data_IF_445264780364
#
_entry.id   IF_445264780364
#
_cell.length_a   1.000
_cell.length_b   1.000
_cell.length_c   1.000
_cell.angle_alpha   90.00
_cell.angle_beta   90.00
_cell.angle_gamma   90.00
#
_symmetry.space_group_name_H-M   'P 1'
#
loop_
_entity.id
_entity.type
_entity.pdbx_description
1 polymer ?
#
# COMPACT_ATOMS: atom_id res chain seq x y z
N UNK A 1 -50.11 96.84 -25.89
CA UNK A 1 -48.51 95.51 -25.36
C UNK A 1 -48.77 94.34 -25.34
N UNK A 2 -47.84 93.54 -25.93
CA UNK A 2 -48.04 92.44 -26.69
C UNK A 2 -48.87 91.39 -25.90
N UNK A 3 -49.71 90.25 -26.38
CA UNK A 3 -50.47 88.97 -26.34
C UNK A 3 -48.69 88.01 -26.60
N UNK A 4 -48.20 87.76 -25.12
CA UNK A 4 -47.60 86.71 -24.84
C UNK A 4 -47.91 85.00 -24.40
N UNK A 5 -48.57 84.98 -25.77
CA UNK A 5 -49.12 82.86 -25.32
C UNK A 5 -48.26 81.79 -24.75
N UNK A 6 -48.02 81.46 -23.17
CA UNK A 6 -47.64 80.17 -23.16
C UNK A 6 -48.53 78.90 -23.38
N UNK A 7 -47.86 79.10 -24.50
CA UNK A 7 -48.61 77.69 -24.91
C UNK A 7 -47.87 76.96 -24.16
N UNK A 8 -48.47 75.21 -24.14
CA UNK A 8 -47.53 74.07 -24.25
C UNK A 8 -45.93 74.40 -24.22
N UNK A 9 -45.27 73.91 -23.75
CA UNK A 9 -43.63 73.97 -23.75
C UNK A 9 -43.79 72.92 -24.64
N UNK A 10 -43.00 72.64 -26.21
CA UNK A 10 -43.30 72.23 -27.44
C UNK A 10 -42.71 70.59 -27.05
N UNK A 11 -44.14 69.60 -27.64
CA UNK A 11 -43.85 68.74 -27.89
C UNK A 11 -42.47 68.68 -28.43
N UNK A 12 -41.14 68.14 -27.90
CA UNK A 12 -40.42 67.48 -28.22
C UNK A 12 -40.89 66.24 -29.13
N UNK A 13 -39.80 66.45 -30.33
CA UNK A 13 -40.25 65.32 -31.64
C UNK A 13 -41.16 63.83 -31.09
N UNK A 14 -42.05 63.14 -31.90
CA UNK A 14 -42.97 62.51 -31.47
C UNK A 14 -42.13 61.54 -30.92
N UNK A 15 -42.28 61.09 -29.69
CA UNK A 15 -41.33 60.38 -28.94
C UNK A 15 -41.60 58.96 -29.45
N UNK A 16 -40.91 58.04 -30.20
CA UNK A 16 -41.33 56.93 -30.98
C UNK A 16 -42.03 55.36 -29.80
N UNK A 17 -43.20 55.37 -29.20
CA UNK A 17 -43.39 54.01 -28.80
C UNK A 17 -43.30 53.14 -30.20
N UNK A 18 -41.54 52.64 -30.27
CA UNK A 18 -40.81 51.62 -30.57
C UNK A 18 -41.87 50.11 -29.72
N UNK A 19 -43.36 49.25 -30.21
CA UNK A 19 -43.51 47.61 -29.58
C UNK A 19 -42.26 46.90 -30.15
N UNK A 20 -41.76 46.66 -28.69
CA UNK A 20 -40.50 45.66 -29.06
C UNK A 20 -41.21 44.37 -28.33
N UNK A 21 -40.85 43.32 -28.98
CA UNK A 21 -41.28 42.36 -28.82
C UNK A 21 -40.83 42.03 -27.35
N UNK A 22 -41.34 41.08 -26.49
CA UNK A 22 -40.55 40.30 -25.25
C UNK A 22 -39.96 39.10 -25.75
N UNK A 23 -38.91 39.07 -25.46
CA UNK A 23 -37.95 37.92 -25.39
C UNK A 23 -38.51 36.57 -24.86
N UNK A 24 -37.76 34.91 -24.89
CA UNK A 24 -37.94 34.27 -24.60
C UNK A 24 -37.69 34.55 -22.89
N UNK A 25 -37.03 35.53 -22.36
CA UNK A 25 -36.45 35.77 -21.22
C UNK A 25 -37.61 36.82 -20.51
N UNK A 26 -38.39 37.29 -20.74
CA UNK A 26 -39.79 37.94 -20.56
C UNK A 26 -39.21 39.96 -20.80
N UNK A 27 -37.60 39.91 -21.39
CA UNK A 27 -37.12 41.35 -21.53
C UNK A 27 -37.45 41.94 -23.17
N UNK A 28 -37.87 43.36 -22.84
CA UNK A 28 -38.52 43.98 -23.64
C UNK A 28 -36.84 44.19 -24.82
N UNK A 29 -37.18 43.50 -26.27
CA UNK A 29 -36.12 43.93 -27.16
C UNK A 29 -34.66 43.11 -26.80
N UNK A 30 -34.60 42.32 -26.28
CA UNK A 30 -33.84 41.80 -25.44
C UNK A 30 -33.57 40.22 -26.39
N UNK A 31 -32.47 39.87 -26.46
CA UNK A 31 -31.86 38.84 -27.24
C UNK A 31 -32.13 37.48 -26.84
N UNK A 32 -32.84 36.92 -25.66
CA UNK A 32 -33.01 35.72 -25.89
C UNK A 32 -32.33 34.75 -24.51
N UNK A 33 -30.72 35.70 -24.69
CA UNK A 33 -29.79 34.82 -23.23
C UNK A 33 -29.29 35.00 -22.28
N UNK A 34 -30.15 36.77 -21.95
CA UNK A 34 -30.05 36.10 -20.36
C UNK A 34 -30.39 35.58 -19.25
N UNK A 35 -30.95 34.55 -19.66
CA UNK A 35 -32.58 33.84 -19.16
C UNK A 35 -32.02 32.23 -19.36
N UNK A 36 -30.95 31.86 -20.26
CA UNK A 36 -30.52 30.91 -20.56
C UNK A 36 -29.75 29.54 -19.52
N UNK A 37 -30.62 28.40 -19.33
CA UNK A 37 -30.02 27.65 -18.57
C UNK A 37 -28.47 26.64 -18.96
N UNK A 38 -27.61 26.20 -18.50
CA UNK A 38 -26.24 25.89 -19.31
C UNK A 38 -26.43 24.82 -19.93
N UNK A 39 -27.89 24.79 -20.43
CA UNK A 39 -28.45 23.23 -21.85
C UNK A 39 -28.82 24.22 -23.15
N UNK A 40 -29.09 25.80 -22.53
CA UNK A 40 -29.01 26.34 -23.82
C UNK A 40 -30.75 26.62 -24.06
N UNK A 41 -31.64 26.62 -22.99
CA UNK A 41 -33.17 26.49 -22.18
C UNK A 41 -32.81 27.56 -21.89
N UNK A 42 -34.48 28.20 -22.46
CA UNK A 42 -34.59 29.94 -21.42
C UNK A 42 -35.07 28.57 -20.55
N UNK A 43 -35.31 29.78 -18.94
CA UNK A 43 -35.70 29.17 -17.93
C UNK A 43 -36.02 27.98 -17.12
N UNK A 44 -34.50 27.28 -18.10
CA UNK A 44 -34.76 25.80 -17.36
C UNK A 44 -34.21 25.23 -15.80
N UNK A 45 -33.61 26.40 -15.28
CA UNK A 45 -32.57 26.14 -13.69
C UNK A 45 -31.71 25.36 -14.24
N UNK A 46 -31.44 24.78 -15.52
CA UNK A 46 -29.87 24.11 -15.36
C UNK A 46 -28.48 24.92 -15.21
N UNK A 47 -28.07 24.67 -14.17
CA UNK A 47 -26.68 25.30 -14.34
C UNK A 47 -25.64 23.71 -13.95
N UNK A 48 -23.97 24.69 -14.27
CA UNK A 48 -23.34 24.05 -14.09
C UNK A 48 -22.88 23.20 -12.88
N UNK A 49 -22.37 22.35 -12.31
CA UNK A 49 -21.74 21.64 -11.29
C UNK A 49 -21.02 22.09 -10.67
N UNK A 50 -20.41 22.03 -9.54
CA UNK A 50 -18.79 21.72 -9.06
C UNK A 50 -17.97 20.72 -10.00
N UNK A 51 -18.36 19.94 -11.09
CA UNK A 51 -17.38 19.34 -12.23
C UNK A 51 -17.00 20.46 -13.60
N UNK A 52 -18.13 21.24 -13.48
CA UNK A 52 -18.51 22.15 -14.68
C UNK A 52 -19.43 21.36 -15.72
N UNK A 53 -20.20 20.18 -15.37
CA UNK A 53 -21.25 19.80 -15.95
C UNK A 53 -22.53 20.21 -15.96
N UNK A 54 -22.99 20.82 -16.64
CA UNK A 54 -24.58 20.79 -16.82
C UNK A 54 -25.95 20.35 -16.20
N UNK A 55 -25.85 20.35 -15.19
CA UNK A 55 -26.89 19.66 -14.37
C UNK A 55 -26.61 18.67 -13.78
N UNK A 56 -25.33 18.46 -13.79
CA UNK A 56 -24.43 17.67 -12.89
C UNK A 56 -24.99 17.25 -11.50
N UNK A 57 -24.33 16.46 -10.41
CA UNK A 57 -25.00 16.75 -9.11
C UNK A 57 -23.35 16.42 -8.52
N UNK A 58 -22.54 16.82 -9.21
CA UNK A 58 -21.21 17.53 -8.85
C UNK A 58 -19.96 15.73 -8.32
N UNK A 59 -20.82 14.63 -8.66
CA UNK A 59 -20.08 13.53 -8.01
C UNK A 59 -18.99 12.99 -9.53
N UNK A 60 -19.22 13.40 -10.64
CA UNK A 60 -18.40 12.72 -11.34
C UNK A 60 -16.80 13.48 -11.43
N UNK A 61 -16.87 14.37 -10.45
CA UNK A 61 -14.69 14.98 -10.17
C UNK A 61 -14.69 14.92 -9.16
N UNK A 62 -15.51 13.86 -7.95
CA UNK A 62 -15.52 14.32 -6.34
C UNK A 62 -14.41 13.29 -6.18
N UNK A 63 -13.62 13.64 -5.55
CA UNK A 63 -12.42 12.29 -4.72
C UNK A 63 -13.35 11.79 -3.84
N UNK A 64 -13.37 10.75 -3.32
CA UNK A 64 -12.97 9.91 -2.03
C UNK A 64 -13.25 10.67 -0.96
N UNK A 65 -13.01 11.97 -0.79
CA UNK A 65 -12.48 12.82 0.52
C UNK A 65 -14.14 13.73 0.41
N UNK A 66 -14.55 13.82 -0.81
CA UNK A 66 -15.94 14.57 -0.65
C UNK A 66 -15.48 15.90 -1.16
N UNK A 67 -13.99 16.37 -1.64
CA UNK A 67 -13.78 17.40 -2.59
C UNK A 67 -14.00 17.43 -4.01
N UNK A 68 -14.21 17.98 -5.17
CA UNK A 68 -14.71 18.15 -6.00
C UNK A 68 -12.81 18.67 -6.75
N UNK A 69 -12.26 17.87 -7.66
CA UNK A 69 -10.77 17.48 -8.18
C UNK A 69 -9.87 17.40 -7.08
N UNK A 70 -10.12 16.90 -6.26
CA UNK A 70 -8.72 16.26 -5.20
C UNK A 70 -8.22 15.92 -5.38
N UNK A 71 -8.46 14.54 -6.58
CA UNK A 71 -7.26 13.74 -6.92
C UNK A 71 -7.24 12.94 -6.06
N UNK A 72 -7.83 12.67 -4.99
CA UNK A 72 -7.87 11.09 -3.95
C UNK A 72 -9.22 10.38 -4.32
N UNK A 73 -8.21 9.12 -4.63
CA UNK A 73 -9.03 7.65 -4.54
C UNK A 73 -9.09 7.15 -3.87
N UNK A 74 -10.34 5.99 -3.09
CA UNK A 74 -9.58 4.70 -2.49
C UNK A 74 -8.85 3.76 -3.17
N UNK A 75 -7.68 3.48 -2.02
CA UNK A 75 -6.74 2.67 -2.10
C UNK A 75 -7.30 1.09 -2.21
N UNK A 76 -6.49 0.45 -2.23
CA UNK A 76 -6.78 -1.05 -2.29
C UNK A 76 -7.32 -1.71 -0.82
N UNK A 77 -7.62 -0.84 -0.01
CA UNK A 77 -8.15 -1.09 1.49
C UNK A 77 -8.98 -0.54 1.59
N UNK A 78 -9.49 0.26 0.48
CA UNK A 78 -11.09 1.16 0.71
C UNK A 78 -10.66 2.72 1.54
N UNK A 79 -9.07 2.68 1.47
CA UNK A 79 -8.72 3.93 2.70
C UNK A 79 -8.43 5.40 1.48
N UNK A 80 -9.50 6.51 1.71
CA UNK A 80 -9.38 7.63 0.67
C UNK A 80 -8.22 7.96 0.72
N UNK A 81 -6.96 7.93 -0.41
CA UNK A 81 -5.80 8.76 -0.26
C UNK A 81 -4.81 7.62 0.98
N UNK A 82 -5.64 6.41 0.63
CA UNK A 82 -4.31 5.35 1.41
C UNK A 82 -3.55 4.93 0.61
N UNK A 83 -2.44 4.17 1.10
CA UNK A 83 -0.93 3.26 0.34
C UNK A 83 -1.30 1.84 0.25
N UNK A 84 -1.97 1.34 0.39
CA UNK A 84 -2.83 0.17 0.31
C UNK A 84 -2.13 -1.04 1.23
N UNK A 85 -1.39 -0.16 2.19
CA UNK A 85 -0.57 -1.02 3.11
C UNK A 85 -1.35 -1.59 4.58
N UNK A 86 -2.42 -0.75 4.81
CA UNK A 86 -3.07 -1.38 5.89
C UNK A 86 -3.86 -2.32 5.93
N UNK A 87 -3.83 -3.12 4.67
CA UNK A 87 -5.10 -4.19 4.74
C UNK A 87 -3.72 -5.29 4.26
N UNK A 88 -2.81 -4.83 3.63
CA UNK A 88 -1.57 -5.81 3.32
C UNK A 88 -1.22 -6.71 4.58
N UNK A 89 -1.28 -8.09 3.65
CA UNK A 89 -0.26 -9.18 4.19
C UNK A 89 1.62 -8.72 4.54
N UNK A 90 1.69 -9.46 5.36
CA UNK A 90 3.46 -9.44 5.18
C UNK A 90 4.38 -8.86 4.02
N UNK A 91 3.62 -9.53 3.00
CA UNK A 91 4.64 -9.73 1.64
C UNK A 91 3.84 -8.96 0.82
N UNK A 92 3.04 -7.76 1.92
CA UNK A 92 3.09 -6.27 1.29
C UNK A 92 1.34 -6.45 -0.05
N UNK A 93 1.09 -7.30 0.12
CA UNK A 93 -0.21 -7.72 -0.60
C UNK A 93 -1.37 -7.55 -0.08
N UNK A 94 -1.95 -6.58 -0.67
CA UNK A 94 -4.01 -6.26 0.42
C UNK A 94 -4.50 -7.49 0.12
N UNK A 95 -4.69 -7.32 1.43
CA UNK A 95 -5.71 -9.13 1.64
C UNK A 95 -5.56 -10.45 1.51
N UNK A 96 -3.88 -10.44 1.44
CA UNK A 96 -3.28 -11.91 1.43
C UNK A 96 -3.21 -12.74 2.20
N UNK A 97 -3.53 -12.32 3.65
CA UNK A 97 -3.98 -12.87 4.37
C UNK A 97 -2.39 -13.66 5.46
N UNK A 98 -1.43 -13.30 4.55
CA UNK A 98 -0.01 -13.84 4.68
C UNK A 98 0.37 -13.26 5.88
N UNK A 99 1.02 -13.52 6.92
CA UNK A 99 1.47 -13.22 8.63
C UNK A 99 2.45 -13.56 8.50
N UNK A 100 3.40 -13.11 9.24
CA UNK A 100 4.35 -12.87 9.97
C UNK A 100 5.13 -14.17 10.84
N UNK A 101 5.84 -15.22 10.95
CA UNK A 101 5.78 -16.45 11.63
C UNK A 101 6.54 -16.27 12.85
N UNK A 102 6.87 -17.51 13.51
CA UNK A 102 7.63 -16.86 14.66
C UNK A 102 8.86 -16.95 14.81
N UNK A 103 9.60 -16.72 13.35
CA UNK A 103 11.05 -16.87 13.04
C UNK A 103 11.09 -15.13 12.32
N UNK A 104 10.11 -14.44 12.34
CA UNK A 104 9.94 -13.72 11.28
C UNK A 104 10.07 -13.53 10.15
N UNK A 105 9.62 -14.74 9.38
CA UNK A 105 9.41 -14.90 8.10
C UNK A 105 8.14 -14.61 7.35
N UNK A 106 7.96 -14.04 6.36
CA UNK A 106 6.56 -14.15 6.04
C UNK A 106 6.03 -15.40 5.34
N UNK A 107 4.84 -15.80 5.53
CA UNK A 107 4.17 -16.78 4.94
C UNK A 107 4.61 -17.89 5.36
N UNK A 108 5.86 -18.32 6.75
CA UNK A 108 6.50 -19.21 6.95
C UNK A 108 5.83 -20.27 7.83
N UNK A 109 5.58 -21.57 7.34
CA UNK A 109 4.93 -22.33 8.34
C UNK A 109 5.90 -23.35 9.86
N UNK A 110 7.17 -22.41 9.98
CA UNK A 110 8.07 -23.36 10.76
C UNK A 110 7.67 -22.65 12.15
N UNK A 111 7.40 -23.65 13.42
CA UNK A 111 7.09 -23.63 14.46
C UNK A 111 8.69 -23.53 15.30
N UNK A 112 9.11 -24.16 14.61
CA UNK A 112 10.59 -24.47 16.05
C UNK A 112 11.34 -23.58 16.05
N UNK A 113 11.04 -22.14 15.36
CA UNK A 113 12.33 -20.99 15.75
C UNK A 113 12.29 -20.32 16.84
N UNK A 114 11.61 -20.65 17.91
CA UNK A 114 11.18 -20.49 19.36
C UNK A 114 12.00 -21.67 20.25
N UNK A 115 12.70 -22.94 19.33
CA UNK A 115 13.14 -24.22 19.46
C UNK A 115 14.96 -23.92 20.47
N UNK A 116 15.34 -24.09 21.34
CA UNK A 116 16.36 -24.08 21.48
C UNK A 116 17.78 -24.80 20.93
N UNK A 117 18.65 -24.56 20.63
CA UNK A 117 19.68 -25.04 20.10
C UNK A 117 20.02 -26.11 21.06
N UNK A 118 20.61 -27.58 20.27
CA UNK A 118 20.62 -28.78 21.40
C UNK A 118 22.09 -28.98 20.87
N UNK A 119 23.19 -29.71 21.81
CA UNK A 119 24.22 -29.61 21.54
C UNK A 119 24.93 -30.93 22.73
N UNK A 120 24.57 -32.32 21.54
CA UNK A 120 24.74 -33.49 23.09
C UNK A 120 26.51 -34.49 22.10
N UNK A 121 27.50 -34.46 23.16
CA UNK A 121 28.88 -35.06 23.20
C UNK A 121 28.39 -36.32 24.24
N UNK A 122 28.73 -37.12 22.98
CA UNK A 122 29.18 -38.74 23.59
C UNK A 122 30.27 -39.58 23.23
N UNK A 123 31.06 -39.67 24.15
CA UNK A 123 32.55 -40.18 23.98
C UNK A 123 33.18 -40.95 24.76
N UNK A 124 33.70 -42.12 24.61
CA UNK A 124 34.36 -43.43 25.94
C UNK A 124 35.69 -42.88 25.82
N UNK A 125 36.55 -42.66 27.20
CA UNK A 125 37.75 -42.86 27.42
C UNK A 125 39.17 -43.66 26.65
N UNK A 126 40.22 -42.91 25.85
CA UNK A 126 41.32 -43.69 24.95
C UNK A 126 41.56 -45.43 25.90
N UNK A 127 41.00 -45.66 26.73
CA UNK A 127 41.49 -46.86 27.36
C UNK A 127 40.38 -48.00 26.38
N UNK A 128 39.71 -47.54 26.18
CA UNK A 128 37.82 -48.44 26.07
C UNK A 128 38.07 -49.13 24.79
N UNK A 129 39.18 -48.91 23.55
CA UNK A 129 39.18 -49.19 22.19
C UNK A 129 38.45 -48.95 21.55
N UNK A 130 37.30 -47.96 21.46
CA UNK A 130 36.37 -46.80 21.10
C UNK A 130 37.07 -45.41 21.39
N UNK A 131 37.58 -44.84 20.75
CA UNK A 131 38.19 -43.65 20.45
C UNK A 131 37.65 -42.52 19.61
N UNK A 132 36.20 -43.15 19.75
CA UNK A 132 35.41 -41.87 18.71
C UNK A 132 34.41 -41.21 19.43
N UNK A 133 34.41 -39.90 19.23
CA UNK A 133 33.21 -38.53 19.99
C UNK A 133 32.58 -38.67 18.77
N UNK A 134 31.08 -38.94 19.37
CA UNK A 134 30.19 -38.57 18.48
C UNK A 134 29.48 -37.22 19.07
N UNK A 135 29.43 -36.48 17.93
CA UNK A 135 28.53 -34.88 18.13
C UNK A 135 27.96 -35.14 17.68
N UNK A 136 26.39 -34.74 18.15
CA UNK A 136 25.04 -34.46 17.32
C UNK A 136 24.46 -33.32 18.07
N UNK A 137 23.75 -32.29 17.06
CA UNK A 137 23.36 -31.39 17.50
C UNK A 137 21.96 -30.80 16.69
N UNK A 138 21.52 -30.17 16.79
CA UNK A 138 19.67 -29.82 16.41
C UNK A 138 20.00 -28.50 16.69
N UNK A 139 19.50 -27.77 14.86
CA UNK A 139 19.35 -26.77 14.60
C UNK A 139 17.74 -26.21 14.42
N UNK A 140 17.35 -25.21 14.97
CA UNK A 140 15.81 -24.95 14.16
C UNK A 140 16.20 -24.12 13.30
N UNK A 141 15.35 -24.61 11.93
CA UNK A 141 15.09 -23.87 10.34
C UNK A 141 15.59 -22.52 10.40
N UNK A 142 16.15 -22.24 9.11
CA UNK A 142 16.54 -20.41 8.57
C UNK A 142 17.12 -20.20 9.60
N UNK A 143 17.79 -20.31 10.62
CA UNK A 143 18.84 -19.56 11.62
C UNK A 143 20.19 -19.90 10.33
N UNK A 144 20.94 -18.37 10.90
CA UNK A 144 22.22 -18.73 10.46
C UNK A 144 22.88 -19.49 11.45
N UNK A 145 23.93 -20.67 10.02
CA UNK A 145 24.45 -21.58 10.32
C UNK A 145 24.96 -21.42 11.75
N UNK A 146 25.24 -22.31 12.44
CA UNK A 146 26.12 -22.75 13.90
C UNK A 146 27.13 -23.32 13.49
N UNK A 147 28.15 -22.17 13.95
CA UNK A 147 29.54 -22.32 13.91
C UNK A 147 30.18 -23.10 15.18
N UNK A 148 30.42 -24.40 15.20
CA UNK A 148 31.07 -25.25 16.49
C UNK A 148 32.87 -25.17 16.05
N UNK A 149 33.61 -24.99 17.18
CA UNK A 149 35.06 -25.31 16.99
C UNK A 149 35.40 -25.88 17.92
N UNK A 150 35.52 -27.26 18.54
CA UNK A 150 36.46 -28.10 19.19
C UNK A 150 37.74 -27.62 19.24
N UNK A 151 38.18 -27.70 20.51
CA UNK A 151 40.10 -26.98 20.72
C UNK A 151 40.66 -28.11 21.75
N UNK A 152 41.27 -29.46 21.29
CA UNK A 152 42.08 -29.97 22.32
C UNK A 152 43.25 -29.49 21.91
N UNK A 153 44.63 -29.80 23.76
CA UNK A 153 45.58 -29.92 23.29
C UNK A 153 46.34 -30.39 22.72
N UNK A 154 45.64 -31.96 22.01
CA UNK A 154 46.35 -33.00 21.19
C UNK A 154 45.74 -33.30 19.78
N UNK A 155 45.20 -31.95 19.44
CA UNK A 155 44.92 -31.96 18.07
C UNK A 155 44.90 -30.70 17.48
N UNK A 156 45.53 -30.04 16.35
CA UNK A 156 44.98 -28.74 15.89
C UNK A 156 44.23 -28.20 14.77
N UNK A 157 43.46 -29.23 14.60
CA UNK A 157 42.27 -29.37 13.41
C UNK A 157 41.04 -28.61 14.02
N UNK A 158 40.92 -27.53 13.48
CA UNK A 158 39.49 -26.62 13.11
C UNK A 158 38.63 -27.79 11.81
N UNK A 159 37.19 -27.75 13.17
CA UNK A 159 36.29 -28.45 11.90
C UNK A 159 35.62 -27.02 12.04
N UNK A 160 35.40 -26.70 10.81
CA UNK A 160 34.64 -25.81 10.18
C UNK A 160 33.27 -26.29 8.93
N UNK A 161 31.88 -26.33 9.81
CA UNK A 161 30.91 -26.70 9.18
C UNK A 161 30.19 -25.07 8.59
N UNK A 162 28.94 -25.40 7.49
CA UNK A 162 28.48 -24.30 7.25
C UNK A 162 27.55 -25.24 6.86
N UNK A 163 26.22 -24.84 6.83
CA UNK A 163 24.98 -25.54 6.05
C UNK A 163 24.90 -24.86 4.83
N UNK A 164 25.81 -25.37 3.55
CA UNK A 164 25.61 -24.75 2.01
C UNK A 164 24.68 -25.67 1.58
N UNK A 165 23.68 -25.84 1.10
CA UNK A 165 22.38 -26.32 0.08
C UNK A 165 21.42 -27.05 0.94
N UNK A 166 20.55 -26.41 1.18
CA UNK A 166 18.99 -27.60 1.58
C UNK A 166 19.45 -27.73 3.30
N UNK A 167 18.47 -27.33 3.89
CA UNK A 167 18.65 -27.68 5.07
C UNK A 167 18.06 -29.18 5.59
N UNK A 168 18.43 -30.01 6.00
CA UNK A 168 18.11 -31.65 5.73
C UNK A 168 16.68 -31.20 6.68
N UNK A 169 15.93 -32.14 5.86
CA UNK A 169 13.94 -31.93 6.94
C UNK A 169 14.12 -31.86 7.92
N UNK A 170 12.65 -31.36 8.35
CA UNK A 170 12.55 -31.34 9.98
C UNK A 170 13.14 -32.54 11.01
N UNK A 171 13.44 -32.70 11.72
CA UNK A 171 13.97 -33.86 12.44
C UNK A 171 14.89 -34.75 12.13
N UNK A 172 16.00 -34.40 11.12
CA UNK A 172 17.17 -35.48 10.88
C UNK A 172 18.31 -34.58 11.53
N UNK A 173 18.03 -35.78 12.93
CA UNK A 173 19.82 -35.98 13.96
C UNK A 173 20.90 -35.75 12.92
N UNK A 174 21.49 -35.23 13.13
CA UNK A 174 23.00 -34.85 12.15
C UNK A 174 24.24 -35.48 12.94
N UNK A 175 24.40 -36.54 12.81
CA UNK A 175 25.54 -37.74 13.75
C UNK A 175 26.95 -37.93 13.31
N UNK A 176 28.10 -37.09 13.05
CA UNK A 176 29.09 -37.22 12.51
C UNK A 176 29.91 -38.15 14.16
N UNK A 177 30.08 -38.57 12.96
CA UNK A 177 31.26 -39.78 13.85
C UNK A 177 32.55 -39.23 13.43
N UNK A 178 33.59 -38.65 14.68
CA UNK A 178 34.96 -38.49 14.29
C UNK A 178 36.02 -39.86 14.73
N UNK A 179 36.54 -39.89 13.69
CA UNK A 179 37.32 -41.30 13.43
C UNK A 179 38.70 -40.93 13.85
N UNK A 180 39.35 -41.25 15.23
CA UNK A 180 40.71 -40.64 15.44
C UNK A 180 41.74 -41.72 15.43
N UNK A 181 41.90 -42.10 13.37
CA UNK A 181 42.73 -43.36 13.73
C UNK A 181 43.97 -42.95 13.51
N UNK A 182 44.75 -43.87 14.46
CA UNK A 182 46.42 -43.93 14.61
C UNK A 182 47.04 -42.89 13.32
N UNK A 183 47.99 -42.33 14.70
CA UNK A 183 49.63 -41.32 13.98
C UNK A 183 50.32 -41.09 15.20
N UNK A 184 50.66 -41.74 15.99
CA UNK A 184 51.77 -41.37 16.98
C UNK A 184 52.80 -42.73 16.86
N UNK A 185 53.48 -42.60 15.80
CA UNK A 185 55.32 -42.81 16.58
C UNK A 185 55.99 -41.36 16.91
N UNK A 186 56.26 -41.76 18.05
CA UNK A 186 57.27 -41.31 18.67
C UNK A 186 57.75 -41.49 20.05
#
# INVERSE_FOLDING_TARGET
>A
GGRGGGGPVTCSEPFLVVDRALDECGVCGGDGTGCLGCDGVPNSQASYDACGECGGDGSSCTGCDGVAFSGKYDDACGVCGGDGLSCAGCDGVPYSGEKVDSCGTCGGDDPHCGDPYTLALAGACADSGDERVLVSWTAPSDHPGLRFRVRTPSFPCSLEWSPGGEAPPAGVEASQALDFGAGYKG
#
